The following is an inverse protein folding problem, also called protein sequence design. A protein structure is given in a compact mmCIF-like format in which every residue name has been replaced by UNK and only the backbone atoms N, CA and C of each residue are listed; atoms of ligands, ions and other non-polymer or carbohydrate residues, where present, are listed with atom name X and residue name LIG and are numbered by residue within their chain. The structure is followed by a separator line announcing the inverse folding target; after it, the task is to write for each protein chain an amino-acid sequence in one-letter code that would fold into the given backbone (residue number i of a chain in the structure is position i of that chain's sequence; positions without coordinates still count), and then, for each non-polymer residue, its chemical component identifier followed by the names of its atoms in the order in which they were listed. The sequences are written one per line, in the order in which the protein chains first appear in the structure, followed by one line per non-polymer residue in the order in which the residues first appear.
data_IF_049458573131
#
_entry.id   IF_049458573131
#
_cell.length_a   1.000
_cell.length_b   1.000
_cell.length_c   1.000
_cell.angle_alpha   90.00
_cell.angle_beta   90.00
_cell.angle_gamma   90.00
#
_symmetry.space_group_name_H-M   'P 1'
#
loop_
_entity.id
_entity.type
_entity.pdbx_description
1 polymer ?
#
# COMPACT_ATOMS: atom_id res chain seq x y z
N UNK A 1 19.46 -24.79 41.33
CA UNK A 1 19.74 -23.52 40.24
C UNK A 1 20.33 -23.94 39.36
N UNK A 2 19.47 -23.95 38.41
CA UNK A 2 20.65 -23.90 36.96
C UNK A 2 20.55 -22.71 36.20
N UNK A 3 22.24 -22.41 35.82
CA UNK A 3 22.06 -21.34 34.55
C UNK A 3 21.89 -21.29 33.58
N UNK A 4 20.70 -20.86 32.42
CA UNK A 4 20.75 -21.17 31.29
C UNK A 4 21.44 -20.43 30.60
N UNK A 5 22.32 -21.15 29.27
CA UNK A 5 23.13 -20.05 28.39
C UNK A 5 22.04 -19.55 27.69
N UNK A 6 22.37 -18.50 27.23
CA UNK A 6 22.93 -18.21 25.32
C UNK A 6 21.67 -18.36 24.41
N UNK A 7 20.85 -17.05 24.17
CA UNK A 7 20.65 -16.89 22.82
C UNK A 7 21.80 -16.89 21.64
N UNK A 8 20.85 -17.50 20.59
CA UNK A 8 21.36 -17.39 19.53
C UNK A 8 20.20 -17.02 17.87
N UNK A 9 20.73 -16.25 17.31
CA UNK A 9 19.73 -15.53 16.47
C UNK A 9 19.22 -16.28 14.93
N UNK A 10 18.41 -15.36 14.68
CA UNK A 10 18.06 -16.12 12.74
C UNK A 10 17.96 -14.55 12.61
N UNK A 11 18.60 -13.68 11.98
CA UNK A 11 18.76 -12.60 11.04
C UNK A 11 19.36 -13.16 10.25
N UNK A 12 19.20 -13.93 8.66
CA UNK A 12 19.74 -14.17 7.61
C UNK A 12 18.32 -14.57 6.46
N UNK A 13 18.31 -13.41 5.29
CA UNK A 13 17.84 -13.06 4.34
C UNK A 13 17.37 -12.00 3.70
N UNK A 14 19.01 -11.62 3.84
CA UNK A 14 19.25 -10.26 2.64
C UNK A 14 20.50 -10.44 2.29
N UNK A 15 20.82 -10.49 1.13
CA UNK A 15 21.58 -9.82 0.17
C UNK A 15 22.12 -11.04 -0.20
N UNK A 16 22.23 -12.03 -1.45
CA UNK A 16 23.11 -12.35 -2.87
C UNK A 16 22.20 -12.15 -3.91
N UNK A 17 22.74 -10.52 -4.32
CA UNK A 17 23.31 -10.31 -5.93
C UNK A 17 24.65 -9.34 -6.04
N UNK A 18 25.07 -10.15 -7.07
CA UNK A 18 26.35 -10.07 -7.08
C UNK A 18 27.08 -11.08 -8.28
N UNK A 19 27.00 -10.42 -9.74
CA UNK A 19 27.49 -11.39 -10.52
C UNK A 19 28.97 -11.08 -10.19
N UNK A 20 29.51 -12.55 -10.85
CA UNK A 20 30.57 -12.68 -11.92
C UNK A 20 32.26 -12.05 -11.34
N UNK A 21 33.25 -13.38 -11.27
CA UNK A 21 34.55 -12.71 -11.46
C UNK A 21 35.25 -14.10 -10.72
N UNK A 22 35.62 -14.79 -11.18
CA UNK A 22 37.04 -16.40 -11.01
C UNK A 22 38.03 -15.59 -10.75
N UNK A 23 38.81 -16.53 -10.13
CA UNK A 23 40.39 -16.34 -9.54
C UNK A 23 40.96 -17.10 -8.21
N UNK A 24 41.25 -18.57 -8.13
CA UNK A 24 42.48 -18.94 -8.13
C UNK A 24 42.96 -19.10 -6.47
N UNK A 25 43.15 -20.35 -6.40
CA UNK A 25 44.00 -21.16 -5.48
C UNK A 25 44.55 -20.37 -4.29
N UNK A 26 44.18 -21.01 -3.38
CA UNK A 26 45.03 -21.23 -2.27
C UNK A 26 45.63 -20.77 -0.94
N UNK A 27 45.56 -21.65 0.12
CA UNK A 27 46.81 -21.76 1.12
C UNK A 27 46.06 -22.54 2.32
N UNK A 28 45.83 -23.99 2.88
CA UNK A 28 46.23 -24.62 3.14
C UNK A 28 45.10 -25.89 3.23
N UNK A 29 46.25 -26.87 2.97
CA UNK A 29 45.77 -28.07 2.87
C UNK A 29 46.02 -29.09 3.64
N UNK A 30 45.58 -30.14 3.93
CA UNK A 30 45.87 -31.77 4.55
C UNK A 30 45.43 -31.51 6.10
N UNK A 31 44.21 -32.38 6.49
CA UNK A 31 44.14 -33.76 5.64
C UNK A 31 43.28 -34.56 7.06
N UNK A 32 41.98 -35.11 6.65
CA UNK A 32 41.53 -36.21 7.26
C UNK A 32 40.27 -36.80 6.30
N UNK A 33 40.15 -37.89 5.72
CA UNK A 33 39.26 -38.06 5.18
C UNK A 33 37.94 -38.65 5.60
N UNK A 34 37.12 -37.84 6.01
CA UNK A 34 35.60 -39.35 6.36
C UNK A 34 34.84 -38.77 4.88
N UNK A 35 34.37 -39.48 4.78
CA UNK A 35 33.00 -39.41 3.35
C UNK A 35 32.02 -39.17 3.92
N UNK A 36 31.55 -38.16 3.99
CA UNK A 36 30.17 -37.66 3.79
C UNK A 36 30.19 -36.17 3.05
N UNK A 37 29.76 -36.66 2.07
CA UNK A 37 28.83 -35.60 0.86
C UNK A 37 28.08 -34.60 1.64
N UNK A 38 28.67 -33.47 2.00
CA UNK A 38 27.34 -32.33 1.73
C UNK A 38 26.55 -32.35 1.36
N UNK A 39 25.41 -33.21 2.21
CA UNK A 39 23.96 -32.79 1.96
C UNK A 39 24.13 -31.60 1.36
N UNK A 40 23.15 -31.29 0.67
CA UNK A 40 22.76 -29.48 0.40
C UNK A 40 22.58 -29.22 1.29
N UNK A 41 22.78 -27.50 1.35
CA UNK A 41 21.72 -27.12 2.46
C UNK A 41 20.37 -27.55 1.87
N UNK A 42 19.74 -28.17 3.24
CA UNK A 42 18.49 -28.91 3.42
C UNK A 42 17.27 -27.29 3.37
N UNK A 43 17.01 -26.88 2.26
CA UNK A 43 16.35 -25.78 1.77
C UNK A 43 15.03 -25.59 2.43
N UNK A 44 14.77 -26.74 3.51
CA UNK A 44 13.23 -27.45 3.33
C UNK A 44 12.99 -26.62 5.10
N UNK A 45 12.88 -25.35 5.12
CA UNK A 45 12.20 -24.76 6.64
C UNK A 45 11.28 -25.59 7.05
N UNK A 46 11.17 -25.71 8.21
CA UNK A 46 10.46 -26.57 8.90
C UNK A 46 9.04 -26.27 9.15
N UNK A 47 8.12 -27.29 9.27
CA UNK A 47 6.66 -26.85 9.55
C UNK A 47 6.82 -26.07 10.97
N UNK A 48 7.59 -26.31 11.49
CA UNK A 48 7.08 -25.51 13.14
C UNK A 48 7.89 -24.19 12.77
N UNK A 49 9.09 -23.56 11.94
CA UNK A 49 9.36 -22.56 11.14
C UNK A 49 8.29 -21.67 10.89
N UNK A 50 7.72 -22.50 9.68
CA UNK A 50 6.85 -21.35 8.89
C UNK A 50 5.26 -21.52 9.88
N UNK A 51 4.77 -22.20 10.97
CA UNK A 51 4.01 -21.60 11.71
C UNK A 51 4.36 -20.53 12.45
N UNK A 52 5.66 -20.44 12.78
CA UNK A 52 5.98 -18.96 13.65
C UNK A 52 6.46 -17.69 13.08
N UNK A 53 6.72 -18.14 12.12
CA UNK A 53 6.67 -17.16 10.52
C UNK A 53 4.96 -16.59 10.20
N UNK A 54 4.59 -17.71 10.64
CA UNK A 54 2.70 -16.95 10.10
C UNK A 54 2.19 -16.70 11.10
N UNK A 55 2.42 -17.11 12.85
CA UNK A 55 1.46 -16.33 13.61
C UNK A 55 2.53 -15.24 14.14
N UNK A 56 3.34 -14.58 13.32
CA UNK A 56 4.02 -12.79 13.49
C UNK A 56 3.16 -12.29 11.86
N UNK A 57 2.84 -12.89 11.12
CA UNK A 57 2.37 -12.55 10.33
C UNK A 57 0.49 -11.97 9.94
N UNK A 58 0.21 -13.46 10.77
CA UNK A 58 -1.33 -12.91 11.39
C UNK A 58 -1.51 -11.50 11.87
N UNK A 59 -0.95 -11.37 12.69
CA UNK A 59 -0.90 -9.61 13.13
C UNK A 59 -0.88 -8.68 12.79
N UNK A 60 0.11 -8.65 11.67
CA UNK A 60 0.05 -7.99 10.58
C UNK A 60 -0.73 -7.82 9.62
N UNK A 61 -1.17 -8.98 8.95
CA UNK A 61 -2.03 -8.80 7.47
C UNK A 61 -3.49 -9.68 7.72
N UNK A 62 -3.90 -9.39 8.64
CA UNK A 62 -5.03 -10.24 9.07
C UNK A 62 -6.48 -10.02 7.94
N UNK A 63 -6.47 -9.06 7.55
CA UNK A 63 -7.54 -8.79 6.46
C UNK A 63 -6.62 -9.14 4.73
N UNK A 64 -5.83 -10.02 4.87
CA UNK A 64 -5.28 -11.40 3.44
C UNK A 64 -5.70 -12.07 3.48
N UNK A 65 -6.37 -12.61 5.11
CA UNK A 65 -7.04 -14.08 5.15
C UNK A 65 -8.65 -13.39 5.23
N UNK A 66 -9.16 -12.62 5.43
CA UNK A 66 -10.72 -12.05 5.43
C UNK A 66 -10.95 -11.77 6.58
N UNK A 67 -10.64 -12.00 7.18
CA UNK A 67 -10.69 -11.39 8.86
C UNK A 67 -10.16 -9.88 9.35
N UNK A 68 -11.10 -9.79 10.39
CA UNK A 68 -11.09 -8.07 11.06
C UNK A 68 -10.31 -7.95 12.14
N UNK A 69 -8.92 -7.14 12.42
CA UNK A 69 -8.72 -6.54 13.98
C UNK A 69 -8.78 -5.35 13.87
N UNK A 70 -10.30 -4.98 14.40
CA UNK A 70 -10.03 -3.29 14.47
C UNK A 70 -9.58 -2.86 15.28
N UNK A 71 -8.88 -3.64 16.63
CA UNK A 71 -8.34 -3.23 17.82
C UNK A 71 -7.20 -2.74 17.33
N UNK A 72 -6.39 -3.80 16.57
CA UNK A 72 -4.76 -4.04 16.32
C UNK A 72 -4.68 -4.41 15.48
N UNK A 73 -4.64 -3.09 14.13
CA UNK A 73 -4.20 -3.68 12.69
C UNK A 73 -2.87 -3.27 13.03
N UNK A 74 -2.39 -4.05 11.50
CA UNK A 74 -1.00 -4.40 11.09
C UNK A 74 -0.53 -3.46 9.86
N UNK A 75 0.72 -3.49 9.62
CA UNK A 75 1.14 -2.92 8.40
C UNK A 75 0.51 -2.80 7.26
N UNK A 76 0.03 -4.25 6.91
CA UNK A 76 -0.67 -4.96 5.73
C UNK A 76 -1.55 -4.70 5.27
N UNK A 77 -2.51 -4.75 6.74
CA UNK A 77 -3.55 -4.23 6.71
C UNK A 77 -3.78 -2.98 6.70
N UNK A 78 -3.00 -2.16 7.17
CA UNK A 78 -2.96 -0.12 7.54
C UNK A 78 -2.91 0.06 5.68
N UNK A 79 -1.95 -0.87 5.09
CA UNK A 79 -1.61 -0.39 3.52
C UNK A 79 -2.79 -0.71 2.54
N UNK A 80 -3.53 -1.97 2.80
CA UNK A 80 -4.63 -2.36 1.66
C UNK A 80 -5.55 -1.26 2.07
N UNK A 81 -6.00 -1.37 3.89
CA UNK A 81 -6.75 -0.35 3.61
C UNK A 81 -7.11 1.11 3.16
N UNK A 82 -5.03 1.90 3.02
CA UNK A 82 -5.18 3.09 2.83
C UNK A 82 -5.54 2.95 1.09
N UNK A 83 -4.89 1.77 0.89
CA UNK A 83 -5.21 1.82 -0.69
C UNK A 83 -6.38 1.61 -1.19
N UNK A 84 -7.41 0.70 -0.38
CA UNK A 84 -8.76 0.75 -0.77
C UNK A 84 -9.50 1.59 -0.50
N UNK A 85 -9.77 2.13 1.05
CA UNK A 85 -10.57 3.07 1.30
C UNK A 85 -9.98 4.45 0.86
N UNK A 86 -8.81 5.01 0.08
CA UNK A 86 -8.61 5.97 -0.28
C UNK A 86 -7.84 6.08 -1.67
N UNK A 87 -7.60 5.59 -2.33
CA UNK A 87 -6.96 6.00 -3.29
C UNK A 87 -7.67 5.31 -4.67
N UNK A 88 -8.10 3.76 -4.26
CA UNK A 88 -9.06 3.25 -5.29
C UNK A 88 -10.46 3.81 -4.66
N UNK A 89 -10.94 4.53 -4.05
CA UNK A 89 -12.37 4.91 -3.82
C UNK A 89 -12.34 6.36 -4.37
N UNK A 90 -11.07 7.13 -4.61
CA UNK A 90 -10.92 8.12 -5.12
C UNK A 90 -11.47 8.08 -6.54
N UNK A 91 -10.71 7.11 -7.08
CA UNK A 91 -10.73 6.71 -8.73
C UNK A 91 -12.08 6.07 -8.68
N UNK A 92 -12.97 4.96 -8.11
CA UNK A 92 -14.27 5.07 -8.54
C UNK A 92 -15.43 5.44 -8.26
N UNK A 93 -15.48 6.64 -7.15
CA UNK A 93 -15.89 7.60 -7.21
C UNK A 93 -15.65 8.82 -8.23
N UNK A 94 -14.63 9.84 -8.45
CA UNK A 94 -14.62 10.77 -9.34
C UNK A 94 -15.29 9.75 -10.63
N UNK A 95 -15.01 8.86 -11.31
CA UNK A 95 -15.34 8.43 -12.60
C UNK A 95 -16.89 8.36 -12.73
N UNK A 96 -17.72 8.67 -11.98
CA UNK A 96 -19.32 8.97 -11.85
C UNK A 96 -19.79 9.90 -11.93
N UNK A 97 -19.00 11.24 -11.94
CA UNK A 97 -19.23 12.53 -12.53
C UNK A 97 -19.05 12.93 -14.04
N UNK A 98 -19.97 13.94 -14.22
CA UNK A 98 -19.89 14.92 -15.74
C UNK A 98 -18.68 15.78 -15.48
N UNK A 99 -17.80 15.73 -16.13
CA UNK A 99 -16.65 17.25 -16.39
C UNK A 99 -16.49 18.26 -17.09
N UNK A 100 -17.98 17.69 -17.79
CA UNK A 100 -17.86 19.07 -19.39
C UNK A 100 -18.22 20.47 -18.74
N UNK A 101 -19.03 20.53 -17.53
CA UNK A 101 -19.06 21.65 -16.58
C UNK A 101 -17.35 22.36 -16.23
N UNK A 102 -16.55 21.75 -16.10
CA UNK A 102 -15.56 22.31 -15.43
C UNK A 102 -14.51 22.77 -16.72
N UNK A 103 -14.85 22.01 -18.33
CA UNK A 103 -13.75 22.80 -19.15
C UNK A 103 -13.55 24.01 -19.28
N UNK A 104 -13.86 25.23 -18.96
CA UNK A 104 -13.45 26.64 -18.79
C UNK A 104 -12.24 26.93 -17.73
N UNK A 105 -12.45 26.42 -16.75
CA UNK A 105 -11.63 26.34 -15.27
C UNK A 105 -10.74 25.35 -14.84
N UNK A 106 -10.73 23.76 -15.28
CA UNK A 106 -9.88 23.07 -14.27
C UNK A 106 -9.01 22.55 -15.54
N UNK A 107 -9.72 22.35 -16.71
CA UNK A 107 -9.39 21.50 -17.53
C UNK A 107 -8.29 22.08 -18.47
N UNK A 108 -6.94 21.26 -18.78
CA UNK A 108 -5.40 21.70 -19.74
C UNK A 108 -5.62 21.05 -20.64
N UNK A 109 -5.61 21.44 -22.09
CA UNK A 109 -5.56 21.48 -23.04
C UNK A 109 -4.58 19.86 -23.57
N UNK A 110 -3.36 20.18 -22.30
CA UNK A 110 -2.09 19.93 -22.33
C UNK A 110 -1.87 19.83 -20.98
N UNK A 111 -1.79 18.49 -20.13
CA UNK A 111 -1.95 17.97 -18.55
C UNK A 111 -0.43 18.55 -18.36
N UNK A 112 0.56 17.98 -19.39
CA UNK A 112 2.08 17.77 -18.93
C UNK A 112 2.49 19.21 -19.91
N UNK A 113 2.66 19.87 -20.22
CA UNK A 113 2.81 21.45 -21.30
C UNK A 113 4.77 20.91 -22.19
N UNK A 114 5.11 20.45 -20.69
CA UNK A 114 6.98 20.57 -21.34
C UNK A 114 6.76 19.20 -21.81
N UNK A 115 6.15 17.83 -21.16
CA UNK A 115 6.49 16.59 -21.45
C UNK A 115 5.78 16.17 -23.20
N UNK A 116 7.20 15.70 -23.53
CA UNK A 116 7.37 15.28 -25.05
C UNK A 116 7.05 14.21 -25.51
N UNK A 117 6.25 13.39 -24.81
CA UNK A 117 5.68 12.20 -24.73
C UNK A 117 4.42 12.09 -24.31
N UNK A 118 3.97 12.87 -23.61
CA UNK A 118 2.36 12.89 -23.48
C UNK A 118 1.65 14.01 -23.77
N UNK A 119 1.07 14.39 -24.38
CA UNK A 119 0.22 15.48 -24.94
C UNK A 119 -1.32 15.13 -24.84
N UNK A 120 -1.68 14.27 -23.75
CA UNK A 120 -2.97 14.32 -23.27
C UNK A 120 -3.41 15.27 -22.36
N UNK A 121 -4.50 15.75 -22.83
CA UNK A 121 -5.53 16.89 -22.46
C UNK A 121 -5.75 16.19 -20.55
N UNK A 122 -6.10 16.95 -19.28
CA UNK A 122 -7.11 16.43 -18.29
C UNK A 122 -7.91 17.54 -17.79
N UNK A 123 -8.05 17.15 -17.07
CA UNK A 123 -9.06 17.97 -15.78
C UNK A 123 -8.29 17.87 -14.60
N UNK A 124 -7.66 19.43 -13.73
CA UNK A 124 -6.88 18.80 -12.84
C UNK A 124 -7.47 20.58 -11.74
N UNK A 125 -7.74 19.17 -10.62
CA UNK A 125 -8.16 20.01 -9.12
C UNK A 125 -7.21 19.74 -7.87
N UNK A 126 -7.70 20.64 -7.58
CA UNK A 126 -6.55 20.99 -6.20
C UNK A 126 -7.39 20.98 -4.76
N UNK A 127 -6.42 20.72 -3.72
CA UNK A 127 -7.00 20.63 -2.51
C UNK A 127 -8.67 20.94 -2.21
N UNK A 128 -8.93 22.21 -1.49
CA UNK A 128 -10.41 22.28 -1.48
C UNK A 128 -11.46 22.24 -2.68
N UNK A 129 -10.66 22.12 -3.97
CA UNK A 129 -11.53 22.03 -5.41
C UNK A 129 -12.17 20.50 -5.48
N UNK A 130 -11.70 19.75 -4.87
CA UNK A 130 -11.31 18.05 -4.91
C UNK A 130 -12.80 17.75 -3.60
N UNK A 131 -12.53 18.30 -2.62
CA UNK A 131 -13.94 18.15 -1.65
C UNK A 131 -14.60 18.62 -2.30
N UNK A 132 -15.25 20.06 -3.41
CA UNK A 132 -15.97 20.22 -3.69
C UNK A 132 -16.69 19.05 -5.20
N UNK A 133 -15.59 18.81 -5.77
CA UNK A 133 -16.24 17.85 -6.99
C UNK A 133 -16.20 16.59 -6.43
N UNK A 134 -16.44 15.99 -5.18
CA UNK A 134 -16.66 14.70 -4.74
C UNK A 134 -17.53 14.78 -4.22
N UNK A 135 -18.06 16.08 -3.59
CA UNK A 135 -19.48 16.12 -2.34
C UNK A 135 -19.57 15.61 -1.03
N UNK A 136 -20.32 15.25 -0.51
CA UNK A 136 -20.48 15.60 1.13
C UNK A 136 -19.92 14.43 1.61
N UNK A 137 -19.83 12.96 0.60
CA UNK A 137 -19.20 11.94 1.04
C UNK A 137 -17.42 12.66 1.48
N UNK A 138 -17.02 12.87 0.95
CA UNK A 138 -15.68 13.49 1.32
C UNK A 138 -15.66 14.98 2.81
N UNK A 139 -16.54 15.22 2.87
CA UNK A 139 -16.27 16.14 4.10
C UNK A 139 -15.74 16.61 5.30
N UNK A 140 -15.14 14.89 5.67
CA UNK A 140 -14.24 14.74 6.48
C UNK A 140 -12.79 14.03 6.26
N UNK A 141 -12.78 14.74 4.70
CA UNK A 141 -10.98 14.65 4.12
C UNK A 141 -10.82 15.85 3.79
N UNK A 142 -9.33 15.93 4.27
CA UNK A 142 -8.59 17.25 3.74
C UNK A 142 -7.50 17.07 2.84
N UNK A 143 -7.92 17.63 1.57
CA UNK A 143 -6.95 17.59 0.32
C UNK A 143 -6.28 18.80 0.62
N UNK A 144 -5.95 19.29 2.02
CA UNK A 144 -4.59 20.64 1.86
C UNK A 144 -4.58 20.16 3.52
N UNK A 145 -3.02 19.50 3.60
CA UNK A 145 -2.56 19.58 4.61
C UNK A 145 -1.67 20.68 5.18
N UNK A 146 -1.84 21.78 6.34
CA UNK A 146 -1.26 22.83 6.32
C UNK A 146 -1.40 23.01 7.54
N UNK A 147 -0.61 24.42 8.23
CA UNK A 147 -0.67 25.22 9.67
C UNK A 147 -0.64 26.65 9.07
N UNK A 148 -1.03 27.52 10.30
CA UNK A 148 -1.27 28.59 9.99
C UNK A 148 -2.52 29.62 10.76
N UNK A 149 -2.32 30.44 10.34
CA UNK A 149 -3.68 31.01 11.11
C UNK A 149 -4.72 31.32 10.29
N UNK A 150 -5.90 31.08 10.67
CA UNK A 150 -7.11 31.12 9.79
C UNK A 150 -7.40 32.55 9.97
N UNK A 151 -8.84 32.85 9.25
CA UNK A 151 -9.36 34.65 8.62
C UNK A 151 -9.68 35.27 10.16
N UNK A 152 -10.04 34.49 11.53
CA UNK A 152 -10.03 34.58 12.62
C UNK A 152 -8.94 35.22 13.45
N UNK A 153 -7.84 34.69 13.54
CA UNK A 153 -6.65 35.13 13.84
C UNK A 153 -6.55 33.50 15.11
N UNK A 154 -7.07 32.43 14.73
CA UNK A 154 -6.78 31.50 15.50
C UNK A 154 -5.64 30.44 14.52
N UNK A 155 -4.37 30.44 15.11
CA UNK A 155 -3.36 29.48 14.56
C UNK A 155 -4.31 27.98 14.70
N UNK A 156 -3.83 27.50 13.65
CA UNK A 156 -4.28 25.94 13.19
C UNK A 156 -3.21 25.20 12.77
N UNK A 157 -2.94 23.94 13.06
CA UNK A 157 -2.10 23.17 12.59
C UNK A 157 -2.75 21.61 12.33
N UNK A 158 -2.63 21.23 11.26
CA UNK A 158 -3.18 20.00 10.89
C UNK A 158 -2.80 18.37 10.99
N UNK A 159 -1.25 18.79 11.89
CA UNK A 159 -0.62 17.64 12.35
C UNK A 159 -0.24 17.68 13.94
N UNK A 160 -0.98 19.29 14.06
CA UNK A 160 -0.74 19.43 15.56
C UNK A 160 -0.92 17.99 16.40
N UNK A 161 -0.14 18.02 17.70
CA UNK A 161 -0.13 17.10 18.57
C UNK A 161 0.18 15.53 18.23
N UNK A 162 0.88 15.50 16.50
CA UNK A 162 1.14 13.95 16.30
C UNK A 162 2.53 14.40 16.91
N UNK A 163 3.06 13.12 17.15
CA UNK A 163 4.98 12.97 17.62
C UNK A 163 4.91 11.97 16.51
N UNK A 164 6.65 11.97 16.24
CA UNK A 164 6.93 10.91 16.00
C UNK A 164 8.37 10.81 16.85
N UNK A 165 8.41 8.93 16.77
CA UNK A 165 9.67 8.82 17.79
C UNK A 165 11.28 9.66 17.98
N UNK A 166 11.60 10.25 16.74
CA UNK A 166 13.18 10.73 16.97
C UNK A 166 12.62 11.79 15.44
N UNK A 167 13.37 12.28 15.39
CA UNK A 167 13.43 13.74 14.02
C UNK A 167 13.74 12.83 12.57
N UNK A 168 14.77 11.72 13.02
CA UNK A 168 15.48 10.87 12.03
C UNK A 168 14.86 10.05 11.50
N UNK A 169 13.26 9.89 11.50
CA UNK A 169 12.11 9.39 10.77
C UNK A 169 11.86 9.74 9.48
N UNK A 170 11.79 9.30 8.77
CA UNK A 170 11.13 9.84 7.08
C UNK A 170 10.74 8.81 6.74
N UNK A 171 9.83 9.44 5.93
CA UNK A 171 8.89 10.85 5.73
C UNK A 171 8.60 11.80 7.63
N UNK A 172 9.57 12.95 7.62
CA UNK A 172 9.20 13.50 8.57
C UNK A 172 7.97 14.28 9.12
N UNK A 173 6.96 14.69 9.62
CA UNK A 173 5.47 15.33 9.50
C UNK A 173 6.02 16.56 8.73
N UNK A 174 7.06 17.07 8.90
CA UNK A 174 6.91 18.65 7.13
C UNK A 174 6.51 18.59 6.05
N UNK A 175 6.98 16.75 6.05
CA UNK A 175 7.21 16.34 4.67
C UNK A 175 5.34 15.97 4.08
N UNK A 176 4.67 15.70 5.28
CA UNK A 176 3.06 15.83 4.96
C UNK A 176 2.38 17.00 5.17
N UNK A 177 3.11 18.38 5.27
CA UNK A 177 2.14 19.39 4.68
C UNK A 177 2.03 19.86 3.10
N UNK A 178 1.20 20.20 2.81
CA UNK A 178 0.53 20.26 0.92
C UNK A 178 -0.69 19.90 0.39
N UNK A 179 -0.74 20.04 -0.62
CA UNK A 179 -1.73 20.04 -1.10
C UNK A 179 -1.90 18.97 -1.82
N UNK A 180 -3.24 18.46 -2.12
CA UNK A 180 -3.42 17.25 -3.08
C UNK A 180 -3.26 17.71 -4.53
N UNK A 181 -3.06 17.50 -5.53
CA UNK A 181 -3.78 16.99 -7.14
C UNK A 181 -3.82 15.70 -7.24
N UNK A 182 -5.28 16.48 -7.92
CA UNK A 182 -6.04 15.40 -8.62
C UNK A 182 -6.12 15.12 -10.38
N UNK A 183 -5.71 14.51 -11.16
CA UNK A 183 -5.67 14.89 -12.71
C UNK A 183 -6.15 13.52 -12.92
N UNK A 184 -7.50 14.20 -14.04
CA UNK A 184 -8.17 13.31 -14.94
C UNK A 184 -8.21 12.97 -16.14
N UNK A 185 -7.34 12.51 -16.74
CA UNK A 185 -6.80 12.28 -18.11
C UNK A 185 -8.15 12.19 -18.92
N UNK A 186 -8.28 13.22 -19.97
CA UNK A 186 -9.16 12.84 -21.43
C UNK A 186 -8.05 11.73 -22.43
N UNK A 187 -9.13 10.94 -23.11
CA UNK A 187 -8.27 10.08 -24.17
C UNK A 187 -9.67 10.50 -25.27
N UNK A 188 -8.58 10.57 -26.10
CA UNK A 188 -9.06 10.62 -27.64
C UNK A 188 -9.96 9.64 -28.22
N UNK A 189 -9.42 8.74 -27.70
CA UNK A 189 -10.91 7.37 -27.97
C UNK A 189 -11.98 7.47 -26.86
N UNK A 190 -12.67 7.98 -27.31
CA UNK A 190 -14.09 7.89 -26.87
C UNK A 190 -14.76 7.16 -25.60
N UNK A 191 -14.10 5.97 -25.78
CA UNK A 191 -14.24 4.78 -24.58
C UNK A 191 -13.08 4.61 -23.96
N UNK A 192 -11.90 5.15 -24.20
CA UNK A 192 -10.69 5.18 -22.78
C UNK A 192 -11.22 6.43 -22.68
N UNK A 193 -11.94 7.31 -22.18
CA UNK A 193 -12.14 8.74 -22.36
C UNK A 193 -11.98 8.74 -20.35
N UNK A 194 -11.58 9.57 -19.71
CA UNK A 194 -11.36 9.71 -18.35
C UNK A 194 -11.14 8.41 -17.55
N UNK A 195 -10.67 7.64 -17.98
CA UNK A 195 -10.60 6.08 -17.10
C UNK A 195 -8.72 6.39 -16.52
N UNK A 196 -8.08 7.43 -17.06
CA UNK A 196 -6.55 7.38 -16.36
C UNK A 196 -6.89 8.58 -14.91
N UNK A 197 -6.65 7.85 -13.54
CA UNK A 197 -6.76 8.43 -12.45
C UNK A 197 -5.75 9.06 -11.91
N UNK A 198 -5.09 10.13 -11.80
CA UNK A 198 -3.89 10.24 -11.10
C UNK A 198 -3.83 11.17 -9.85
N UNK A 199 -3.63 10.66 -8.54
CA UNK A 199 -3.17 11.17 -7.46
C UNK A 199 -2.13 12.13 -6.58
N UNK A 200 -1.58 12.56 -6.53
CA UNK A 200 -0.02 13.12 -6.13
C UNK A 200 -0.31 14.04 -4.72
N UNK A 201 0.93 14.20 -4.14
CA UNK A 201 0.46 15.29 -2.95
C UNK A 201 -0.15 14.80 -1.74
N UNK A 202 -0.28 15.51 -0.64
CA UNK A 202 -0.82 14.49 0.99
C UNK A 202 -1.93 15.59 0.95
N UNK A 203 -3.08 14.17 1.78
CA UNK A 203 -4.09 14.44 2.07
C UNK A 203 -4.51 13.84 3.28
N UNK A 204 -5.45 13.93 3.83
CA UNK A 204 -6.21 13.00 5.10
C UNK A 204 -7.32 12.76 5.00
N UNK A 205 -7.61 10.92 5.37
CA UNK A 205 -9.57 10.67 5.52
C UNK A 205 -9.53 10.03 6.89
N UNK A 206 -11.09 9.91 7.51
CA UNK A 206 -11.02 9.38 8.38
C UNK A 206 -10.89 7.96 8.36
N UNK A 207 -10.65 7.49 9.51
CA UNK A 207 -10.34 6.12 9.50
C UNK A 207 -11.18 5.47 10.97
N UNK A 208 -11.95 4.60 11.16
CA UNK A 208 -12.53 3.89 12.51
C UNK A 208 -11.39 3.15 12.66
N UNK A 209 -11.31 3.51 14.24
CA UNK A 209 -10.68 2.55 15.55
C UNK A 209 -11.54 2.34 16.69
N UNK A 210 -10.63 1.09 17.23
CA UNK A 210 -12.01 0.70 18.66
C UNK A 210 -12.74 1.83 19.42
N UNK A 211 -11.47 2.75 19.13
CA UNK A 211 -11.52 3.66 19.99
C UNK A 211 -11.89 5.19 19.76
N UNK A 212 -12.53 5.02 18.55
CA UNK A 212 -13.21 6.19 17.82
C UNK A 212 -12.56 6.49 16.34
N UNK A 213 -13.27 7.42 15.99
CA UNK A 213 -12.64 8.02 14.27
C UNK A 213 -11.34 9.00 14.41
N UNK A 214 -10.13 8.57 14.07
CA UNK A 214 -8.95 9.23 13.66
C UNK A 214 -8.67 9.30 12.48
N UNK A 215 -8.08 10.16 12.27
CA UNK A 215 -7.13 10.67 11.08
C UNK A 215 -6.11 9.86 10.19
N UNK A 216 -6.22 9.50 9.12
CA UNK A 216 -4.42 8.91 8.13
C UNK A 216 -4.52 10.30 7.60
N UNK A 217 -2.82 10.06 7.36
CA UNK A 217 -2.22 11.16 6.81
C UNK A 217 -1.58 10.53 5.37
N UNK A 218 -1.89 10.75 4.49
CA UNK A 218 -1.18 10.13 3.26
C UNK A 218 -0.70 11.67 2.42
N UNK A 219 0.68 10.74 2.16
CA UNK A 219 1.77 11.35 1.26
C UNK A 219 2.02 10.85 -0.31
N UNK A 220 1.80 11.00 -1.09
CA UNK A 220 2.29 10.77 -2.55
C UNK A 220 3.57 11.62 -3.01
N UNK A 221 4.61 11.49 -2.97
CA UNK A 221 5.93 12.28 -3.26
C UNK A 221 6.75 11.17 -4.18
N UNK A 222 7.53 12.42 -4.48
CA UNK A 222 9.05 11.53 -5.19
C UNK A 222 9.71 10.52 -4.31
N UNK A 223 10.04 10.45 -3.25
CA UNK A 223 9.90 9.26 -2.64
C UNK A 223 9.39 8.27 -2.39
N UNK A 224 8.01 8.38 -2.44
CA UNK A 224 6.83 7.15 -2.11
C UNK A 224 6.86 6.42 -3.83
N UNK A 225 6.90 7.00 -4.97
CA UNK A 225 6.35 6.57 -5.96
C UNK A 225 8.01 6.89 -7.21
N UNK A 226 7.92 5.75 -7.68
CA UNK A 226 9.01 6.14 -9.35
C UNK A 226 7.97 6.39 -10.21
N UNK A 227 6.57 5.99 -10.44
CA UNK A 227 6.04 6.73 -10.97
C UNK A 227 5.65 8.09 -11.12
N UNK A 228 6.35 9.32 -11.92
CA UNK A 228 6.36 10.87 -11.66
C UNK A 228 5.60 11.06 -12.15
N UNK A 229 4.99 12.67 -11.82
CA UNK A 229 4.28 13.61 -12.58
C UNK A 229 4.85 14.61 -12.38
N UNK A 230 4.88 15.68 -13.46
CA UNK A 230 5.19 17.23 -13.32
C UNK A 230 3.91 17.96 -13.11
N UNK A 231 3.58 18.66 -11.88
CA UNK A 231 2.46 19.70 -11.35
C UNK A 231 3.31 21.56 -11.58
N UNK A 232 2.48 21.88 -12.28
CA UNK A 232 2.48 23.76 -11.62
C UNK A 232 1.76 24.44 -10.86
N UNK A 233 1.97 24.32 -9.44
CA UNK A 233 1.99 24.91 -7.81
C UNK A 233 1.32 26.11 -8.30
N UNK A 234 0.63 26.53 -7.32
CA UNK A 234 0.02 27.95 -7.30
C UNK A 234 1.38 28.67 -6.97
N UNK A 235 0.88 29.61 -7.66
CA UNK A 235 2.38 30.63 -7.63
C UNK A 235 3.62 30.78 -8.37
N UNK A 236 3.64 29.29 -9.35
CA UNK A 236 4.97 28.72 -9.75
C UNK A 236 4.59 29.06 -10.99
N UNK A 237 5.60 29.03 -11.83
CA UNK A 237 5.62 29.40 -13.10
C UNK A 237 6.58 27.85 -14.07
N UNK A 238 7.11 27.36 -12.61
CA UNK A 238 8.35 26.00 -13.54
C UNK A 238 7.44 24.65 -12.98
N UNK A 239 7.29 23.60 -13.42
CA UNK A 239 6.84 22.59 -13.13
C UNK A 239 7.73 22.01 -12.10
N UNK A 240 6.95 21.64 -10.70
CA UNK A 240 7.23 20.72 -9.96
C UNK A 240 6.97 19.32 -9.82
N UNK A 241 8.24 18.10 -10.21
CA UNK A 241 8.17 16.79 -10.01
C UNK A 241 7.83 16.51 -9.11
N UNK A 242 6.60 15.37 -9.12
CA UNK A 242 6.13 15.12 -7.81
C UNK A 242 5.69 13.23 -8.16
N UNK A 243 6.39 12.44 -7.33
CA UNK A 243 5.80 11.19 -7.07
C UNK A 243 3.93 11.08 -7.01
N UNK A 244 3.38 9.94 -7.93
CA UNK A 244 2.31 9.95 -8.05
C UNK A 244 1.32 8.43 -8.01
N UNK A 245 0.29 8.54 -8.03
CA UNK A 245 -0.20 7.25 -8.16
C UNK A 245 -1.17 6.87 -9.30
N UNK A 246 -1.35 6.50 -9.94
CA UNK A 246 -2.34 6.47 -11.39
C UNK A 246 -3.19 5.40 -11.09
N UNK A 247 -4.18 5.28 -11.11
CA UNK A 247 -5.33 4.02 -11.83
C UNK A 247 -5.83 4.28 -12.98
N UNK A 248 -5.98 3.57 -13.89
CA UNK A 248 -6.84 3.21 -15.34
C UNK A 248 -7.73 2.29 -15.34
N UNK A 249 -8.85 2.76 -15.81
CA UNK A 249 -9.76 1.68 -15.79
C UNK A 249 -9.66 1.01 -17.18
N UNK A 250 -10.38 -0.27 -17.67
CA UNK A 250 -10.30 -0.82 -18.74
C UNK A 250 -11.82 -0.69 -19.35
N UNK A 251 -11.55 0.48 -20.91
CA UNK A 251 -12.78 0.40 -21.03
C UNK A 251 -13.91 -0.82 -21.22
N UNK A 252 -13.61 -1.63 -21.83
CA UNK A 252 -14.16 -2.32 -22.08
C UNK A 252 -13.56 -4.11 -22.26
N UNK A 253 -13.73 -4.99 -21.28
CA UNK A 253 -13.60 -6.46 -21.15
C UNK A 253 -14.64 -7.59 -21.72
N UNK A 254 -13.83 -8.30 -22.09
CA UNK A 254 -15.05 -8.83 -23.11
C UNK A 254 -16.01 -10.26 -22.30
N UNK A 255 -15.82 -9.89 -20.77
CA UNK A 255 -16.27 -10.25 -19.97
C UNK A 255 -17.84 -9.21 -19.02
N UNK A 256 -17.51 -8.22 -19.34
CA UNK A 256 -18.37 -6.87 -18.87
C UNK A 256 -17.83 -6.92 -17.16
N UNK A 257 -16.69 -7.27 -17.03
CA UNK A 257 -16.14 -6.81 -15.45
C UNK A 257 -15.88 -5.61 -15.84
N UNK A 258 -16.04 -4.98 -14.29
CA UNK A 258 -15.04 -3.31 -14.39
C UNK A 258 -13.54 -3.91 -13.99
N UNK A 259 -12.68 -3.40 -14.75
CA UNK A 259 -11.10 -3.66 -14.33
C UNK A 259 -10.36 -2.69 -14.16
N UNK A 260 -9.78 -2.41 -13.21
CA UNK A 260 -9.00 -1.73 -12.71
C UNK A 260 -7.41 -1.44 -12.76
N UNK A 261 -6.61 -1.28 -13.56
CA UNK A 261 -5.25 -0.96 -13.45
C UNK A 261 -4.42 0.18 -12.50
N UNK A 262 -3.42 -0.29 -11.84
CA UNK A 262 -2.46 0.11 -11.19
C UNK A 262 -1.19 0.37 -11.93
N UNK A 263 -0.89 1.78 -11.82
CA UNK A 263 0.29 1.72 -12.59
C UNK A 263 1.39 1.54 -11.94
N UNK A 264 2.33 1.10 -12.56
CA UNK A 264 3.80 0.51 -12.22
C UNK A 264 4.44 1.85 -11.30
N UNK A 265 4.92 1.06 -10.46
CA UNK A 265 6.12 2.24 -9.60
C UNK A 265 5.21 3.07 -8.92
N UNK A 266 3.47 3.31 -8.64
CA UNK A 266 3.32 3.24 -7.81
C UNK A 266 2.82 3.47 -6.74
N UNK A 267 3.14 4.27 -5.33
CA UNK A 267 3.52 4.42 -3.63
C UNK A 267 3.02 5.17 -3.15
N UNK A 268 2.74 5.19 -1.88
CA UNK A 268 2.48 6.42 -0.93
C UNK A 268 2.90 5.60 0.56
N UNK A 269 2.80 6.97 1.05
CA UNK A 269 3.48 6.81 2.63
C UNK A 269 2.20 7.20 3.79
N UNK A 270 2.05 6.47 4.64
CA UNK A 270 0.67 7.11 5.69
C UNK A 270 1.28 6.91 6.87
N UNK A 271 0.89 8.02 7.30
CA UNK A 271 1.37 8.10 9.25
C UNK A 271 -0.01 6.98 9.79
N UNK A 272 0.07 6.39 10.59
CA UNK A 272 -0.92 5.52 11.70
C UNK A 272 -0.78 5.75 13.11
N UNK A 273 -1.76 5.97 13.75
CA UNK A 273 -1.85 6.66 15.18
C UNK A 273 -2.81 5.70 15.83
N UNK A 274 -2.92 4.51 15.44
CA UNK A 274 -3.90 3.64 16.62
C UNK A 274 -3.28 2.56 17.70
N UNK A 275 -1.38 3.03 17.60
CA UNK A 275 -0.97 2.16 18.62
C UNK A 275 -0.96 2.54 19.77
N UNK A 276 -2.03 2.06 20.85
CA UNK A 276 -2.49 2.83 21.96
C UNK A 276 -1.44 2.45 22.80
N UNK A 277 -0.54 1.72 22.64
CA UNK A 277 0.94 1.32 23.35
C UNK A 277 1.88 2.13 23.02
N UNK A 278 2.03 2.91 22.15
CA UNK A 278 2.94 4.12 22.15
C UNK A 278 2.45 5.18 21.55
N UNK A 279 2.90 6.50 22.20
CA UNK A 279 2.13 7.79 22.46
C UNK A 279 2.96 8.77 20.73
N UNK A 280 3.40 7.57 19.38
CA UNK A 280 3.93 8.19 18.70
C UNK A 280 2.92 7.40 17.42
N UNK A 281 3.39 8.48 16.69
CA UNK A 281 2.72 7.69 15.34
C UNK A 281 3.71 7.51 14.55
N UNK A 282 3.27 6.03 13.65
CA UNK A 282 4.21 5.35 13.15
C UNK A 282 4.07 5.46 11.38
N UNK A 283 5.03 6.01 10.27
CA UNK A 283 5.26 5.65 9.24
C UNK A 283 5.07 4.55 8.87
N UNK A 284 4.13 4.10 7.29
CA UNK A 284 3.90 3.11 6.84
C UNK A 284 4.28 3.56 5.18
N UNK A 285 5.04 2.66 4.42
CA UNK A 285 5.21 2.59 2.93
C UNK A 285 4.93 1.79 2.21
N UNK A 286 4.03 2.23 1.71
CA UNK A 286 3.24 0.95 0.24
C UNK A 286 3.84 1.17 -0.88
N UNK A 287 4.47 0.42 -1.68
CA UNK A 287 4.66 0.53 -3.17
C UNK A 287 4.11 -0.49 -3.83
N UNK A 288 3.69 -0.35 -5.43
CA UNK A 288 3.57 -1.31 -6.27
C UNK A 288 4.96 -1.56 -7.38
N UNK A 289 4.98 -2.78 -7.17
CA UNK A 289 6.70 -2.90 -8.19
C UNK A 289 6.59 -3.29 -9.35
N UNK A 290 4.90 -3.42 -10.23
CA UNK A 290 4.72 -3.80 -11.41
C UNK A 290 5.37 -3.33 -12.41
N UNK A 291 6.39 -3.68 -13.68
CA UNK A 291 6.85 -3.06 -14.28
C UNK A 291 5.58 -2.92 -15.52
N UNK A 292 6.15 -2.35 -16.48
CA UNK A 292 5.23 -2.35 -17.85
C UNK A 292 6.13 -3.94 -18.33
N UNK A 293 4.72 -4.40 -18.98
CA UNK A 293 5.15 -5.81 -19.63
C UNK A 293 5.03 -7.18 -18.93
N UNK A 294 5.20 -6.77 -17.27
CA UNK A 294 5.46 -7.69 -16.50
C UNK A 294 3.94 -7.71 -15.98
N UNK A 295 2.92 -9.00 -15.48
CA UNK A 295 1.60 -9.16 -14.96
C UNK A 295 1.14 -7.40 -14.31
N UNK A 296 0.54 -7.12 -14.69
CA UNK A 296 0.02 -5.78 -14.17
C UNK A 296 -0.67 -5.70 -12.58
N UNK A 297 -0.96 -5.24 -12.42
CA UNK A 297 -1.08 -4.98 -10.64
C UNK A 297 -2.77 -4.55 -10.86
N UNK A 298 -3.75 -5.22 -10.67
CA UNK A 298 -5.23 -5.09 -11.24
C UNK A 298 -6.22 -5.59 -9.62
N UNK A 299 -7.62 -4.64 -9.90
CA UNK A 299 -8.81 -4.86 -9.46
C UNK A 299 -9.71 -5.07 -10.37
N UNK A 300 -10.05 -5.90 -10.10
CA UNK A 300 -11.63 -6.60 -11.14
C UNK A 300 -13.35 -6.80 -10.24
N UNK A 301 -13.82 -6.48 -11.13
CA UNK A 301 -15.28 -6.83 -10.46
C UNK A 301 -16.12 -7.52 -11.77
N UNK A 302 -16.63 -8.61 -11.45
CA UNK A 302 -17.67 -9.18 -11.85
C UNK A 302 -18.39 -9.67 -11.20
N UNK A 303 -19.92 -9.61 -11.90
CA UNK A 303 -20.79 -10.14 -10.95
C UNK A 303 -20.82 -9.94 -9.17
N UNK A 304 -20.37 -9.20 -8.59
CA UNK A 304 -20.24 -8.96 -7.02
C UNK A 304 -19.38 -9.74 -6.82
N UNK A 305 -18.12 -10.42 -7.20
CA UNK A 305 -17.02 -10.98 -7.01
C UNK A 305 -15.82 -10.05 -7.69
N UNK A 306 -14.96 -9.72 -6.25
CA UNK A 306 -14.08 -8.56 -6.34
C UNK A 306 -12.75 -9.52 -6.50
N UNK A 307 -11.51 -9.36 -7.39
CA UNK A 307 -10.16 -9.79 -7.78
C UNK A 307 -9.03 -9.07 -7.22
N UNK A 308 -8.51 -8.98 -6.69
CA UNK A 308 -7.01 -7.99 -6.23
C UNK A 308 -6.08 -8.78 -6.65
N UNK A 309 -5.25 -8.48 -7.42
CA UNK A 309 -3.94 -9.03 -7.91
C UNK A 309 -2.63 -8.24 -7.89
N UNK A 310 -2.06 -8.12 -7.02
CA UNK A 310 -1.03 -7.27 -7.07
C UNK A 310 0.63 -7.83 -6.98
N UNK A 311 0.64 -8.54 -8.29
CA UNK A 311 2.03 -9.46 -8.39
C UNK A 311 3.43 -9.07 -7.89
N UNK A 312 3.70 -7.53 -7.39
CA UNK A 312 4.85 -7.15 -6.54
C UNK A 312 3.94 -5.78 -5.98
N UNK A 313 4.26 -6.24 -4.81
CA UNK A 313 4.46 -5.01 -3.62
C UNK A 313 5.78 -4.82 -2.81
N UNK A 314 5.96 -3.68 -2.15
CA UNK A 314 6.98 -3.34 -1.04
C UNK A 314 6.38 -3.13 -0.12
N UNK A 315 5.30 -3.07 1.28
CA UNK A 315 5.33 -2.90 2.62
C UNK A 315 6.43 -2.70 3.52
N UNK A 316 6.85 -1.82 4.05
CA UNK A 316 7.47 -1.23 4.99
C UNK A 316 7.05 -0.42 6.11
N UNK A 317 7.42 -0.41 7.23
CA UNK A 317 7.47 0.45 8.61
C UNK A 317 7.67 0.50 9.51
N UNK A 318 7.47 1.44 10.55
CA UNK A 318 8.40 1.25 12.32
C UNK A 318 7.12 1.06 13.25
N UNK A 319 7.35 0.17 13.89
CA UNK A 319 6.07 0.00 14.45
C UNK A 319 6.37 -0.68 16.01
N UNK A 320 6.47 0.11 16.53
CA UNK A 320 7.43 0.09 17.84
C UNK A 320 6.40 -0.98 18.78
N UNK A 321 6.75 -2.26 18.80
CA UNK A 321 6.29 -3.24 20.01
C UNK A 321 7.31 -2.69 21.16
N UNK A 322 6.74 -3.22 22.64
CA UNK A 322 7.41 -2.37 23.62
C UNK A 322 8.80 -2.77 24.42
N UNK A 323 9.13 -4.02 23.81
CA UNK A 323 9.96 -5.01 24.16
C UNK A 323 11.36 -5.15 23.59
N UNK A 324 11.44 -4.61 22.26
CA UNK A 324 12.72 -4.92 21.64
C UNK A 324 13.11 -3.57 20.55
N UNK A 325 13.82 -2.82 20.37
CA UNK A 325 13.95 -1.90 19.19
C UNK A 325 14.19 -2.49 18.23
N UNK A 326 15.05 -3.46 18.07
CA UNK A 326 15.64 -3.95 16.73
C UNK A 326 14.49 -4.69 15.66
N UNK A 327 13.73 -5.02 16.43
CA UNK A 327 12.43 -5.26 15.51
C UNK A 327 11.61 -4.55 15.07
N UNK A 328 11.41 -3.52 15.27
CA UNK A 328 10.32 -2.45 14.75
C UNK A 328 10.06 -2.08 13.21
N UNK A 329 11.43 -2.20 12.78
CA UNK A 329 11.48 -1.94 11.17
C UNK A 329 10.66 -3.62 10.67
N UNK A 330 9.99 -3.62 9.91
CA UNK A 330 9.23 -4.87 9.19
C UNK A 330 9.51 -4.00 7.46
N UNK A 331 9.88 -4.71 7.18
CA UNK A 331 9.84 -4.86 5.54
C UNK A 331 9.22 -6.79 5.03
N UNK A 332 7.58 -6.06 3.41
CA UNK A 332 7.09 -7.53 3.47
C UNK A 332 7.00 -6.90 1.91
N UNK A 333 7.93 -8.61 1.40
CA UNK A 333 8.35 -8.03 -0.59
C UNK A 333 7.20 -9.32 -0.72
N UNK A 334 6.40 -9.05 -2.04
CA UNK A 334 6.25 -10.33 -3.17
C UNK A 334 4.86 -9.98 -3.65
N UNK A 335 3.35 -10.61 -3.49
CA UNK A 335 2.08 -10.99 -4.18
C UNK A 335 1.31 -10.83 -3.29
N UNK A 336 -0.07 -10.58 -3.66
CA UNK A 336 -1.03 -10.14 -2.66
C UNK A 336 -2.17 -10.29 -4.25
N UNK A 337 -2.61 -11.58 -4.17
CA UNK A 337 -3.61 -11.97 -4.69
C UNK A 337 -5.22 -12.49 -3.48
N UNK A 338 -6.65 -11.60 -3.76
CA UNK A 338 -7.41 -11.74 -3.28
C UNK A 338 -8.51 -12.25 -3.99
N UNK A 339 -9.95 -13.26 -4.18
CA UNK A 339 -10.84 -13.03 -4.89
C UNK A 339 -12.13 -13.42 -4.34
N UNK A 340 -13.20 -12.85 -4.49
CA UNK A 340 -14.77 -12.87 -3.31
C UNK A 340 -15.57 -11.74 -3.17
N UNK A 341 -16.55 -11.81 -2.70
CA UNK A 341 -17.13 -10.67 -2.14
C UNK A 341 -16.45 -9.89 -0.83
N UNK A 342 -16.42 -8.09 -1.37
CA UNK A 342 -16.18 -7.21 -0.30
C UNK A 342 -15.33 -7.78 0.30
N UNK A 343 -13.62 -7.90 -0.80
CA UNK A 343 -12.25 -8.80 -0.44
C UNK A 343 -11.90 -7.68 0.59
N UNK A 344 -12.17 -6.71 0.60
CA UNK A 344 -11.64 -5.37 1.98
C UNK A 344 -12.66 -5.43 2.99
N UNK A 345 -13.20 -6.18 3.14
CA UNK A 345 -14.00 -5.84 4.09
C UNK A 345 -14.88 -7.63 4.21
N UNK A 346 -14.32 -8.65 3.94
CA UNK A 346 -14.95 -9.28 3.86
C UNK A 346 -15.91 -10.16 5.06
N UNK A 347 -15.51 -9.77 6.20
CA UNK A 347 -16.41 -10.06 7.42
C UNK A 347 -17.94 -9.67 7.36
N UNK A 348 -18.04 -8.63 6.65
CA UNK A 348 -19.08 -8.17 6.32
C UNK A 348 -19.92 -8.86 5.04
N UNK A 349 -19.05 -9.37 4.00
CA UNK A 349 -19.99 -10.23 3.14
C UNK A 349 -21.08 -11.39 3.74
N UNK A 350 -22.03 -12.14 3.21
CA UNK A 350 -22.81 -12.81 3.30
C UNK A 350 -22.32 -13.97 4.19
N UNK A 351 -23.04 -14.61 5.10
CA UNK A 351 -23.12 -15.96 5.91
C UNK A 351 -22.66 -16.87 4.80
N UNK A 352 -21.80 -17.79 4.54
CA UNK A 352 -21.35 -18.89 3.75
C UNK A 352 -20.59 -18.49 2.83
N UNK A 353 -20.33 -16.95 2.25
CA UNK A 353 -19.03 -16.42 1.34
C UNK A 353 -18.26 -16.55 1.49
N UNK A 354 -17.35 -17.08 0.30
CA UNK A 354 -15.88 -17.32 0.29
C UNK A 354 -14.64 -16.40 -0.31
N UNK A 355 -13.67 -16.27 0.12
CA UNK A 355 -12.70 -15.86 0.16
C UNK A 355 -11.58 -16.66 -0.33
N UNK A 356 -11.14 -16.71 -1.46
CA UNK A 356 -10.10 -17.24 -2.09
C UNK A 356 -8.73 -16.58 -1.94
N UNK A 357 -7.88 -16.73 -1.27
CA UNK A 357 -6.66 -16.24 -1.64
C UNK A 357 -5.22 -17.29 -1.57
N UNK A 358 -4.18 -16.51 -2.49
CA UNK A 358 -3.10 -16.78 -2.50
C UNK A 358 -2.02 -15.94 -2.52
N UNK A 359 -1.18 -15.18 -1.58
CA UNK A 359 -0.02 -14.44 -1.58
C UNK A 359 1.37 -15.07 -1.08
N UNK A 360 2.56 -14.20 -2.05
CA UNK A 360 3.79 -14.92 -1.52
C UNK A 360 4.18 -13.20 -0.83
N UNK A 361 4.62 -13.51 0.58
CA UNK A 361 5.09 -12.48 1.47
C UNK A 361 6.68 -13.30 1.85
N UNK A 362 7.50 -12.58 1.52
CA UNK A 362 9.00 -12.71 1.82
C UNK A 362 8.96 -13.94 1.73
N UNK A 363 9.04 -14.61 0.47
CA UNK A 363 8.81 -15.93 -0.53
C UNK A 363 8.52 -17.35 0.21
N UNK A 364 7.58 -16.76 0.55
CA UNK A 364 6.36 -17.97 1.54
C UNK A 364 5.07 -17.75 0.90
N UNK A 365 4.47 -18.75 0.39
CA UNK A 365 3.54 -19.03 -0.30
C UNK A 365 2.03 -19.51 0.51
N UNK A 366 1.37 -18.25 0.69
CA UNK A 366 -0.16 -18.82 1.42
C UNK A 366 -1.32 -18.96 0.15
N UNK A 367 -1.71 -19.91 0.55
CA UNK A 367 -2.99 -20.25 -0.57
C UNK A 367 -3.78 -20.96 0.66
N UNK A 368 -5.11 -20.84 -0.12
CA UNK A 368 -6.21 -21.06 0.54
C UNK A 368 -7.70 -20.50 0.50
N UNK A 369 -8.51 -20.68 1.41
CA UNK A 369 -9.71 -20.09 1.22
C UNK A 369 -9.92 -19.51 2.83
N UNK A 370 -10.85 -18.62 2.70
CA UNK A 370 -11.64 -17.89 3.78
C UNK A 370 -13.37 -18.37 3.53
N UNK A 371 -13.64 -18.61 4.66
CA UNK A 371 -15.08 -18.73 4.84
C UNK A 371 -15.69 -17.73 5.83
N UNK A 372 -17.24 -17.18 5.52
CA UNK A 372 -17.66 -15.85 6.46
C UNK A 372 -18.48 -17.11 7.32
N UNK A 373 -18.84 -17.41 8.36
CA UNK A 373 -19.42 -18.18 9.48
C UNK A 373 -20.17 -16.97 10.12
N UNK A 374 -21.52 -18.06 10.98
CA UNK A 374 -22.25 -17.22 12.00
C UNK A 374 -21.12 -17.16 13.06
N UNK A 375 -19.96 -17.83 13.28
CA UNK A 375 -19.38 -17.80 14.64
C UNK A 375 -18.13 -17.09 13.73
N UNK A 376 -17.81 -16.54 12.80
CA UNK A 376 -16.59 -15.65 12.41
C UNK A 376 -15.79 -16.16 11.01
N UNK A 377 -14.83 -15.61 11.08
CA UNK A 377 -14.24 -16.26 9.83
C UNK A 377 -13.41 -17.33 9.72
N UNK A 378 -13.95 -18.90 8.98
CA UNK A 378 -12.91 -19.52 9.51
C UNK A 378 -11.64 -20.14 8.14
N UNK A 379 -10.57 -20.17 8.06
CA UNK A 379 -9.61 -19.72 7.48
C UNK A 379 -8.73 -21.16 6.96
N UNK A 380 -8.69 -22.15 5.92
CA UNK A 380 -8.07 -23.07 5.75
C UNK A 380 -6.96 -23.10 4.52
N UNK A 381 -6.08 -23.77 4.94
CA UNK A 381 -4.78 -23.39 4.07
C UNK A 381 -4.50 -24.57 3.17
N UNK A 382 -4.13 -24.10 1.69
CA UNK A 382 -3.73 -25.12 0.89
C UNK A 382 -2.16 -25.43 1.08
N UNK A 383 -1.69 -24.03 1.24
CA UNK A 383 -0.01 -23.78 1.01
C UNK A 383 -0.17 -23.13 2.11
N UNK A 384 1.08 -22.51 3.09
CA UNK A 384 1.64 -24.24 3.64
C UNK A 384 0.56 -25.59 4.03
N UNK A 385 -0.12 -26.39 4.01
CA UNK A 385 -0.74 -27.28 4.30
C UNK A 385 -0.99 -27.57 5.35
N UNK A 386 0.03 -27.36 6.44
CA UNK A 386 0.06 -27.26 7.93
C UNK A 386 -0.40 -26.51 8.69
N UNK A 387 -0.90 -25.43 7.98
CA UNK A 387 -0.73 -23.92 8.97
C UNK A 387 -2.42 -23.69 9.49
N UNK A 388 -2.82 -23.46 10.60
CA UNK A 388 -4.10 -23.23 10.94
C UNK A 388 -4.38 -21.65 10.99
N UNK A 389 -5.31 -20.67 10.54
CA UNK A 389 -5.41 -19.48 11.54
C UNK A 389 -6.15 -19.68 12.41
#
# INVERSE_FOLDING_TARGET
MGFIKSSLALALASLLVACGGGGSDGYYNNDSKSNTSPSAPDNTTSPTDVQTIFNSLKVEAASLFGQSNPEQKGYIDHALDTYAQSVLKITKDIRKLDFKSFNTTNRLDRCFPESKTDFRACYVFKGKEINNLLGSDYDSWDFIIDKGIDSTGIAYDDLANIRLKSDDIIPNLESYYGETYLLVFENENPLKNLQDITIAGAFSHPFQQAQGLQKRFILINEATSDFKITVTKSGQTTGTVMGALSIYKVPATSDNSEYYVTEAGSGFNTLINDNTNVAFAEPLNFRIDSKLGVTPSTYKILNGIETLNLPSVSISGTRIQHTTPSLNDKEYTGSIFLEGPNIFNFEQSAINSVLNFKHIINEITYEGTSTNTSSGIVTTFTSPSSIKY
#
